data_IF_720588374843
#
_entry.id   IF_720588374843
#
_cell.length_a   1.000
_cell.length_b   1.000
_cell.length_c   1.000
_cell.angle_alpha   90.00
_cell.angle_beta   90.00
_cell.angle_gamma   90.00
#
_symmetry.space_group_name_H-M   'P 1'
#
loop_
_entity.id
_entity.type
_entity.pdbx_description
1 polymer ?
#
# COMPACT_ATOMS: atom_id res chain seq x y z
N UNK A 1 -11.01 55.25 32.43
CA UNK A 1 -10.82 53.72 32.33
C UNK A 1 -11.60 52.89 31.76
N UNK A 2 -12.29 53.08 30.58
CA UNK A 2 -13.01 52.30 29.32
C UNK A 2 -12.40 51.77 28.46
N UNK A 3 -11.20 52.09 28.07
CA UNK A 3 -10.75 51.15 26.83
C UNK A 3 -9.80 49.84 27.22
N UNK A 4 -9.63 49.65 28.08
CA UNK A 4 -8.67 47.97 28.36
C UNK A 4 -9.50 47.11 28.93
N UNK A 5 -10.58 47.21 28.69
CA UNK A 5 -11.76 46.08 28.46
C UNK A 5 -12.50 45.56 27.21
N UNK A 6 -12.32 46.15 26.36
CA UNK A 6 -12.58 45.56 25.55
C UNK A 6 -11.45 44.88 24.71
N UNK A 7 -9.53 45.16 24.54
CA UNK A 7 -9.28 44.27 23.95
C UNK A 7 -9.11 43.31 24.36
N UNK A 8 -9.38 42.64 25.94
CA UNK A 8 -9.56 41.64 26.38
C UNK A 8 -10.41 40.54 25.84
N UNK A 9 -11.63 41.11 25.92
CA UNK A 9 -12.48 40.26 25.32
C UNK A 9 -12.17 40.04 24.23
N UNK A 10 -11.61 41.04 23.15
CA UNK A 10 -11.31 40.29 21.62
C UNK A 10 -10.11 39.51 21.56
N UNK A 11 -9.51 39.47 22.41
CA UNK A 11 -8.40 38.25 22.16
C UNK A 11 -9.26 36.85 22.75
N UNK A 12 -9.57 36.88 23.26
CA UNK A 12 -10.67 35.65 23.59
C UNK A 12 -11.78 35.17 22.82
N UNK A 13 -11.77 35.63 21.84
CA UNK A 13 -12.77 35.53 20.61
C UNK A 13 -12.08 35.09 18.95
N UNK A 14 -10.33 35.06 19.46
CA UNK A 14 -9.67 34.74 18.18
C UNK A 14 -9.10 32.95 18.91
N UNK A 15 -9.27 32.89 20.21
CA UNK A 15 -9.36 30.98 20.38
C UNK A 15 -10.60 30.85 19.92
N UNK A 16 -10.39 30.17 18.03
CA UNK A 16 -11.36 28.99 17.57
C UNK A 16 -10.85 27.69 18.79
N UNK A 17 -12.03 26.85 18.58
CA UNK A 17 -11.54 25.43 19.39
C UNK A 17 -10.46 24.83 18.57
N UNK A 18 -9.70 24.99 18.57
CA UNK A 18 -8.62 23.36 18.08
C UNK A 18 -9.29 22.07 17.99
N UNK A 19 -10.01 21.85 16.98
CA UNK A 19 -11.35 20.71 16.30
C UNK A 19 -9.52 19.29 16.31
N UNK A 20 -9.64 18.80 17.50
CA UNK A 20 -9.39 17.30 17.25
C UNK A 20 -8.99 17.10 15.79
N UNK A 21 -8.30 17.39 15.13
CA UNK A 21 -7.93 16.48 14.00
C UNK A 21 -7.39 15.37 13.71
N UNK A 22 -7.97 14.32 13.21
CA UNK A 22 -7.22 12.87 13.01
C UNK A 22 -7.35 12.62 11.62
N UNK A 23 -6.45 12.46 11.60
CA UNK A 23 -5.84 12.23 9.90
C UNK A 23 -5.99 10.79 10.12
N UNK A 24 -6.10 10.04 8.82
CA UNK A 24 -6.22 9.23 8.74
C UNK A 24 -4.67 8.92 7.16
N UNK A 25 -3.96 7.71 7.80
CA UNK A 25 -2.72 7.84 6.49
C UNK A 25 -2.85 6.48 5.67
N UNK A 26 -2.93 6.44 5.03
CA UNK A 26 -2.93 5.04 3.75
C UNK A 26 -1.28 5.08 3.31
N UNK A 27 -0.60 4.05 3.38
CA UNK A 27 0.99 3.80 2.91
C UNK A 27 0.53 2.67 2.09
N UNK A 28 1.52 2.75 1.07
CA UNK A 28 1.20 1.67 0.38
C UNK A 28 2.90 0.71 0.61
N UNK A 29 2.66 -0.40 1.16
CA UNK A 29 3.47 -1.05 1.58
C UNK A 29 4.56 -2.03 0.77
N UNK A 30 3.61 -1.79 -1.03
CA UNK A 30 4.29 -3.04 -1.98
C UNK A 30 3.22 -4.03 -2.47
N UNK A 31 3.23 -4.72 -3.00
CA UNK A 31 2.50 -5.67 -3.01
C UNK A 31 1.39 -6.24 -2.80
N UNK A 32 0.21 -4.98 -3.37
CA UNK A 32 -1.11 -4.99 -2.71
C UNK A 32 -1.33 -5.02 -1.62
N UNK A 33 -0.17 -4.93 -0.40
CA UNK A 33 -0.85 -4.38 0.52
C UNK A 33 -1.11 -2.93 1.25
N UNK A 34 -1.67 -2.37 1.96
CA UNK A 34 -1.98 -1.05 2.38
C UNK A 34 -2.04 -1.00 3.75
N UNK A 35 -0.96 -0.29 4.62
CA UNK A 35 -1.10 0.12 5.98
C UNK A 35 -2.30 0.95 6.10
N UNK A 36 -3.45 1.00 7.00
CA UNK A 36 -4.16 2.28 7.78
C UNK A 36 -3.53 2.32 8.68
N UNK A 37 -3.25 3.86 8.98
CA UNK A 37 -2.91 4.57 10.38
C UNK A 37 -3.63 5.98 10.82
N UNK A 38 -3.46 5.85 11.41
CA UNK A 38 -3.98 7.44 12.00
C UNK A 38 -3.11 8.33 12.93
N UNK A 39 -3.16 9.54 12.95
CA UNK A 39 -2.34 10.29 13.30
C UNK A 39 -3.22 11.70 13.75
N UNK A 40 -3.46 11.51 15.56
CA UNK A 40 -4.33 12.67 16.42
C UNK A 40 -2.93 13.65 16.77
N UNK A 41 -3.44 15.20 15.74
CA UNK A 41 -2.72 15.92 16.46
C UNK A 41 -3.11 16.66 17.58
N UNK A 42 -4.12 16.48 18.10
CA UNK A 42 -4.30 16.92 19.41
C UNK A 42 -4.36 16.08 20.69
N UNK A 43 -4.04 16.62 21.36
CA UNK A 43 -3.82 15.44 22.84
C UNK A 43 -5.74 14.85 23.46
N UNK A 44 -6.14 15.02 22.81
CA UNK A 44 -7.47 14.01 23.04
C UNK A 44 -7.05 13.25 22.61
N UNK A 45 -7.09 11.68 23.12
CA UNK A 45 -7.44 10.19 22.70
C UNK A 45 -8.64 9.80 21.66
N UNK A 46 -8.16 8.74 20.54
CA UNK A 46 -9.30 8.21 20.00
C UNK A 46 -10.01 7.24 20.91
N UNK A 47 -11.30 7.14 20.26
CA UNK A 47 -11.78 5.70 20.96
C UNK A 47 -12.49 4.62 20.07
N UNK A 48 -12.90 5.38 18.79
CA UNK A 48 -13.21 4.71 17.82
C UNK A 48 -13.25 4.85 16.47
N UNK A 49 -12.86 4.12 15.42
CA UNK A 49 -12.79 4.45 14.03
C UNK A 49 -14.61 3.88 13.47
N UNK A 50 -15.01 4.51 12.32
CA UNK A 50 -15.81 3.67 11.23
C UNK A 50 -15.29 4.35 9.81
N UNK A 51 -14.77 3.70 9.53
CA UNK A 51 -13.71 3.92 8.10
C UNK A 51 -15.00 2.80 6.91
N UNK A 52 -15.00 4.20 5.88
CA UNK A 52 -15.36 3.07 4.46
C UNK A 52 -13.83 3.43 3.59
N UNK A 53 -13.49 2.00 3.04
CA UNK A 53 -12.14 2.09 2.71
C UNK A 53 -12.97 1.41 0.90
N UNK A 54 -12.49 2.37 0.04
CA UNK A 54 -12.89 2.01 -1.43
C UNK A 54 -11.56 1.79 -2.34
N UNK A 55 -11.89 1.36 -3.44
CA UNK A 55 -10.71 0.67 -4.01
C UNK A 55 -11.12 1.13 -5.65
N UNK A 56 -10.28 1.32 -6.53
CA UNK A 56 -10.32 1.55 -8.19
C UNK A 56 -9.56 0.57 -8.75
N UNK A 57 -10.54 -0.64 -10.18
CA UNK A 57 -9.59 -0.84 -10.69
C UNK A 57 -10.05 -2.70 -10.24
N UNK A 58 -9.87 -2.85 -9.11
CA UNK A 58 -10.15 -3.90 -8.72
C UNK A 58 -10.59 -3.93 -7.06
N UNK A 59 -10.59 -5.36 -6.38
CA UNK A 59 -11.19 -5.59 -4.98
C UNK A 59 -10.02 -5.69 -4.18
N UNK A 60 -10.76 -5.26 -2.70
CA UNK A 60 -10.21 -5.59 -1.55
C UNK A 60 -10.26 -7.15 -1.12
N UNK A 61 -9.20 -7.75 -1.04
CA UNK A 61 -9.23 -9.04 -0.84
C UNK A 61 -8.54 -10.03 0.73
N UNK A 62 -8.30 -8.68 1.52
CA UNK A 62 -7.87 -9.09 3.31
C UNK A 62 -8.03 -7.62 3.92
N UNK A 63 -8.55 -8.17 5.14
CA UNK A 63 -7.50 -7.34 6.22
C UNK A 63 -6.98 -7.91 7.48
N UNK A 64 -6.24 -7.55 7.28
CA UNK A 64 -4.95 -8.07 8.83
C UNK A 64 -4.85 -7.13 9.63
N UNK A 65 -3.48 -7.51 10.37
CA UNK A 65 -2.31 -7.04 11.19
C UNK A 65 -3.54 -5.76 12.08
N UNK A 66 -4.84 -6.16 12.83
CA UNK A 66 -5.41 -5.65 13.66
C UNK A 66 -5.50 -6.60 15.05
N UNK A 67 -5.69 -5.58 15.99
CA UNK A 67 -5.65 -6.19 17.25
C UNK A 67 -6.84 -6.33 17.93
N UNK A 68 -7.00 -7.65 19.01
CA UNK A 68 -8.22 -8.77 19.08
C UNK A 68 -7.96 -8.34 20.67
N UNK A 69 -9.54 -7.80 21.18
CA UNK A 69 -9.27 -7.88 22.64
C UNK A 69 -9.41 -6.42 23.02
N UNK A 70 -10.00 -6.44 24.17
CA UNK A 70 -10.47 -5.27 25.60
C UNK A 70 -9.06 -5.04 25.76
N UNK A 71 -8.00 -5.93 26.19
CA UNK A 71 -6.51 -5.47 27.10
C UNK A 71 -5.35 -5.32 25.74
N UNK A 72 -5.81 -5.00 24.41
CA UNK A 72 -4.63 -4.84 23.94
C UNK A 72 -3.71 -4.01 23.53
N UNK A 73 -4.02 -2.79 24.28
CA UNK A 73 -3.57 -1.36 24.14
C UNK A 73 -3.87 -0.70 22.85
N UNK A 74 -4.82 -1.27 21.80
CA UNK A 74 -5.22 -0.97 20.63
C UNK A 74 -6.74 -1.16 20.63
N UNK A 75 -7.01 -1.19 19.07
CA UNK A 75 -8.61 -1.03 18.91
C UNK A 75 -9.02 -2.43 18.72
N UNK A 76 -9.35 -3.32 19.38
CA UNK A 76 -9.83 -4.67 19.58
C UNK A 76 -11.17 -4.91 19.57
N UNK A 77 -12.16 -3.83 19.32
CA UNK A 77 -13.42 -4.34 19.92
C UNK A 77 -14.27 -3.70 18.40
N UNK A 78 -14.77 -4.55 17.88
CA UNK A 78 -15.20 -4.56 16.06
C UNK A 78 -16.86 -4.43 16.70
N UNK A 79 -17.54 -3.66 16.89
CA UNK A 79 -18.77 -3.30 16.97
C UNK A 79 -19.81 -3.72 16.00
N UNK A 80 -19.54 -4.03 14.78
CA UNK A 80 -20.58 -4.49 13.61
C UNK A 80 -20.49 -6.03 13.37
N UNK A 81 -19.21 -6.59 13.93
CA UNK A 81 -18.91 -8.17 14.33
C UNK A 81 -19.41 -8.73 15.48
N UNK A 82 -19.64 -7.76 16.45
CA UNK A 82 -19.96 -8.33 17.95
C UNK A 82 -20.78 -9.20 18.39
N UNK A 83 -22.16 -8.30 18.27
CA UNK A 83 -23.39 -9.29 18.23
C UNK A 83 -23.42 -10.72 17.64
N UNK A 84 -23.03 -11.37 16.18
CA UNK A 84 -22.58 -12.29 15.77
C UNK A 84 -21.24 -13.64 16.14
N UNK A 85 -20.83 -12.45 16.92
CA UNK A 85 -19.46 -13.47 16.73
C UNK A 85 -18.70 -13.42 18.40
N UNK A 86 -18.95 -12.76 19.39
CA UNK A 86 -18.81 -12.65 20.52
C UNK A 86 -20.27 -13.21 21.30
N UNK A 87 -20.08 -14.22 22.47
CA UNK A 87 -20.53 -14.77 23.22
C UNK A 87 -19.65 -13.88 25.09
N UNK A 88 -20.77 -12.84 25.39
CA UNK A 88 -20.98 -12.47 26.39
C UNK A 88 -21.34 -13.74 27.54
N UNK A 89 -20.85 -13.61 28.96
CA UNK A 89 -20.88 -14.42 29.66
C UNK A 89 -21.68 -13.79 30.85
N UNK A 90 -23.46 -14.30 30.67
CA UNK A 90 -24.16 -13.76 31.36
C UNK A 90 -24.14 -13.46 32.62
N UNK A 91 -23.00 -14.09 33.85
CA UNK A 91 -22.82 -13.71 35.33
C UNK A 91 -21.90 -13.01 35.22
N UNK A 92 -20.92 -12.97 34.57
CA UNK A 92 -20.16 -11.94 34.83
C UNK A 92 -19.86 -10.93 34.01
N UNK A 93 -20.60 -10.69 33.54
CA UNK A 93 -20.73 -9.75 32.37
C UNK A 93 -18.98 -9.43 31.32
N UNK A 94 -18.83 -10.92 31.50
CA UNK A 94 -17.03 -10.46 30.10
C UNK A 94 -17.31 -11.34 29.20
N UNK A 95 -16.46 -11.10 28.12
CA UNK A 95 -16.39 -12.07 26.68
C UNK A 95 -15.97 -13.49 27.08
N UNK A 96 -16.28 -14.36 27.25
CA UNK A 96 -15.94 -15.86 27.24
C UNK A 96 -14.80 -16.39 26.24
N UNK A 97 -15.34 -15.48 24.72
CA UNK A 97 -14.05 -15.45 23.97
C UNK A 97 -14.17 -14.59 23.28
N UNK A 98 -12.55 -13.93 22.19
CA UNK A 98 -12.61 -12.96 21.43
C UNK A 98 -12.75 -13.40 20.19
N UNK A 99 -12.83 -15.14 20.22
CA UNK A 99 -12.51 -15.73 18.95
C UNK A 99 -13.86 -16.20 18.55
N UNK A 100 -14.44 -15.63 17.92
CA UNK A 100 -15.37 -16.39 17.30
C UNK A 100 -15.73 -17.50 16.65
N UNK A 101 -16.60 -18.77 16.82
CA UNK A 101 -16.52 -19.56 15.60
C UNK A 101 -18.08 -19.80 15.20
N UNK A 102 -18.71 -20.09 13.83
CA UNK A 102 -17.33 -20.77 12.84
C UNK A 102 -16.50 -19.24 12.04
N UNK A 103 -17.49 -17.99 12.08
CA UNK A 103 -16.86 -16.75 11.64
C UNK A 103 -15.98 -15.98 12.05
N UNK A 104 -14.76 -15.52 11.65
CA UNK A 104 -14.01 -14.69 12.78
C UNK A 104 -14.21 -13.54 13.09
N UNK A 105 -13.38 -12.82 13.90
CA UNK A 105 -14.28 -12.09 14.85
C UNK A 105 -12.96 -10.76 14.40
N UNK A 106 -13.81 -9.97 13.36
CA UNK A 106 -12.87 -9.09 12.21
C UNK A 106 -13.48 -7.73 12.37
N UNK A 107 -12.70 -6.40 11.98
CA UNK A 107 -12.98 -4.97 11.90
C UNK A 107 -13.91 -4.60 10.84
N UNK A 108 -14.30 -5.98 10.02
CA UNK A 108 -14.93 -5.92 8.97
C UNK A 108 -16.85 -5.75 9.19
N UNK A 109 -17.30 -4.50 9.24
CA UNK A 109 -19.00 -4.86 9.23
C UNK A 109 -19.35 -6.09 8.11
N UNK A 110 -20.66 -5.95 8.50
CA UNK A 110 -21.30 -7.04 7.36
C UNK A 110 -21.98 -6.61 6.82
N UNK A 111 -22.16 -6.74 5.73
CA UNK A 111 -22.61 -5.94 4.51
C UNK A 111 -23.92 -5.95 4.42
N UNK A 112 -24.67 -6.80 5.21
CA UNK A 112 -26.20 -6.96 5.25
C UNK A 112 -26.45 -5.62 6.21
N UNK A 113 -25.25 -5.30 7.03
CA UNK A 113 -25.72 -4.19 8.14
C UNK A 113 -25.76 -2.89 7.09
N UNK A 114 -27.18 -1.93 8.15
CA UNK A 114 -26.88 -0.63 7.41
C UNK A 114 -25.52 0.22 7.17
N UNK A 115 -25.68 0.49 5.87
CA UNK A 115 -24.44 1.55 5.47
C UNK A 115 -23.16 0.88 5.73
N UNK A 116 -23.21 -0.14 5.89
CA UNK A 116 -21.99 -0.80 5.26
C UNK A 116 -21.63 -1.02 3.43
N UNK A 117 -20.64 -1.70 3.27
CA UNK A 117 -20.20 -1.85 1.96
C UNK A 117 -19.83 -3.43 1.77
N UNK A 118 -20.06 -3.54 0.58
CA UNK A 118 -20.11 -5.22 0.01
C UNK A 118 -18.95 -5.93 0.67
N UNK A 119 -17.97 -5.56 1.12
CA UNK A 119 -17.06 -6.46 2.32
C UNK A 119 -16.16 -6.99 1.41
N UNK A 120 -15.06 -7.85 2.05
CA UNK A 120 -14.22 -8.76 1.40
C UNK A 120 -14.82 -9.15 -0.53
N UNK A 121 -13.59 -9.49 -1.27
CA UNK A 121 -13.78 -9.67 -2.78
C UNK A 121 -14.80 -8.79 -3.81
N UNK A 122 -15.04 -7.60 -2.93
CA UNK A 122 -15.68 -5.81 -3.69
C UNK A 122 -14.75 -5.19 -3.38
N UNK A 123 -15.06 -3.78 -4.30
CA UNK A 123 -14.30 -2.40 -4.16
C UNK A 123 -14.37 -1.65 -3.09
N UNK A 124 -15.23 -2.03 -1.77
CA UNK A 124 -15.47 -1.21 -0.79
C UNK A 124 -15.58 -2.65 0.45
N UNK A 125 -15.05 -2.39 1.60
CA UNK A 125 -15.19 -2.38 2.81
C UNK A 125 -15.45 -1.26 3.80
N UNK A 126 -16.36 -1.88 5.11
CA UNK A 126 -16.75 -0.62 5.73
C UNK A 126 -15.79 -1.59 7.30
N UNK A 127 -14.81 -0.97 7.62
CA UNK A 127 -14.53 -1.50 8.89
C UNK A 127 -14.87 -0.39 10.63
N UNK A 128 -15.00 -1.02 11.37
CA UNK A 128 -15.36 -0.81 12.76
C UNK A 128 -14.32 -1.07 13.97
N UNK A 129 -13.60 0.20 14.39
CA UNK A 129 -12.71 -0.43 15.25
C UNK A 129 -12.76 0.46 16.72
N UNK A 130 -12.59 -0.03 17.96
CA UNK A 130 -12.85 0.41 19.23
C UNK A 130 -12.07 -0.02 20.49
N UNK A 131 -11.67 0.64 21.28
CA UNK A 131 -11.20 0.53 22.08
C UNK A 131 -11.67 0.64 23.63
N UNK A 132 -11.96 -0.11 24.84
CA UNK A 132 -12.70 0.17 25.83
C UNK A 132 -12.01 1.33 26.53
N UNK A 133 -12.57 1.99 27.82
CA UNK A 133 -12.43 2.96 28.20
C UNK A 133 -11.49 2.52 29.75
N UNK A 134 -11.02 0.91 29.44
CA UNK A 134 -11.30 0.35 31.14
C UNK A 134 -8.97 0.47 30.97
N UNK A 135 -8.57 -0.56 31.26
CA UNK A 135 -7.25 -1.02 31.95
C UNK A 135 -5.98 -1.05 30.88
N UNK A 136 -6.10 -1.06 29.68
CA UNK A 136 -5.21 -0.32 28.46
C UNK A 136 -5.91 0.07 27.54
N UNK A 137 -6.34 1.34 27.52
CA UNK A 137 -6.90 1.96 26.27
C UNK A 137 -5.64 2.82 25.70
N UNK A 138 -5.76 2.86 23.80
CA UNK A 138 -4.92 3.07 23.77
C UNK A 138 -4.29 4.82 24.02
N UNK A 139 -2.78 4.81 24.24
CA UNK A 139 -2.30 5.75 25.03
C UNK A 139 -1.48 6.68 23.62
N UNK A 140 -1.23 6.10 22.58
CA UNK A 140 -1.00 6.71 21.77
C UNK A 140 -1.66 7.71 20.89
N UNK A 141 -1.10 8.77 19.96
CA UNK A 141 -1.73 9.59 19.72
C UNK A 141 -1.50 9.51 17.99
N UNK A 142 -1.05 8.21 17.55
CA UNK A 142 -0.80 7.46 16.30
C UNK A 142 -1.10 6.26 16.89
N UNK A 143 -0.91 5.64 15.51
CA UNK A 143 -0.73 4.14 15.89
C UNK A 143 -1.27 3.61 13.97
N UNK A 144 -1.06 2.20 14.15
CA UNK A 144 -1.42 1.57 12.54
C UNK A 144 -2.91 0.76 13.39
N UNK A 145 -4.04 0.57 12.40
CA UNK A 145 -5.05 0.37 12.43
C UNK A 145 -5.24 -1.06 11.89
N UNK A 146 -4.79 -1.18 10.82
CA UNK A 146 -4.91 -2.52 9.94
C UNK A 146 -4.17 -2.37 8.84
N UNK A 147 -4.03 -3.53 8.01
CA UNK A 147 -3.31 -3.53 7.09
C UNK A 147 -4.34 -4.17 5.63
N UNK A 148 -4.27 -3.09 5.27
CA UNK A 148 -5.51 -3.97 3.72
C UNK A 148 -4.87 -4.51 2.52
N UNK A 149 -5.35 -5.67 2.26
CA UNK A 149 -4.57 -6.43 1.20
C UNK A 149 -5.64 -6.34 -0.05
N UNK A 150 -5.26 -6.02 -1.30
CA UNK A 150 -6.25 -5.67 -2.43
C UNK A 150 -5.23 -6.87 -3.60
N UNK A 151 -6.26 -6.82 -4.83
CA UNK A 151 -5.82 -7.63 -6.00
C UNK A 151 -5.14 -6.83 -7.10
N UNK A 152 -4.54 -7.32 -8.04
CA UNK A 152 -3.33 -6.91 -8.91
C UNK A 152 -3.80 -5.45 -10.16
N UNK A 153 -5.33 -5.53 -9.64
CA UNK A 153 -6.15 -4.62 -10.76
C UNK A 153 -6.35 -3.58 -10.32
N UNK A 154 -6.00 -3.32 -8.94
CA UNK A 154 -6.01 -1.90 -7.94
C UNK A 154 -5.25 -0.88 -8.05
N UNK A 155 -5.54 0.33 -8.70
CA UNK A 155 -5.26 1.12 -9.09
C UNK A 155 -5.11 2.98 -7.80
N UNK A 156 -5.94 2.14 -6.95
CA UNK A 156 -6.61 3.47 -6.06
C UNK A 156 -7.10 3.28 -5.11
N UNK A 157 -6.72 3.91 -3.67
CA UNK A 157 -7.25 2.93 -2.51
C UNK A 157 -7.62 4.76 -1.79
N UNK A 158 -8.56 4.47 -1.22
CA UNK A 158 -9.09 5.47 -0.63
C UNK A 158 -10.12 5.14 1.04
N UNK A 159 -9.87 6.10 1.76
CA UNK A 159 -10.11 5.87 3.28
C UNK A 159 -11.12 7.15 3.65
N UNK A 160 -12.25 7.13 4.15
CA UNK A 160 -13.28 8.30 4.91
C UNK A 160 -13.85 7.42 5.75
N UNK A 161 -14.38 8.59 6.15
CA UNK A 161 -15.07 8.63 7.60
C UNK A 161 -16.67 7.78 6.91
N UNK A 162 -17.60 7.21 7.87
CA UNK A 162 -18.45 6.90 7.83
C UNK A 162 -19.22 7.55 8.65
N UNK A 163 -19.92 8.43 8.00
CA UNK A 163 -20.76 9.83 9.32
C UNK A 163 -21.91 8.59 9.88
N UNK A 164 -23.09 7.90 9.15
CA UNK A 164 -23.69 6.99 9.85
C UNK A 164 -23.30 6.22 11.49
N UNK A 165 -22.10 5.73 11.11
CA UNK A 165 -21.58 5.01 11.89
C UNK A 165 -20.72 5.87 12.95
N UNK A 166 -20.86 7.35 13.51
CA UNK A 166 -19.89 7.60 13.64
C UNK A 166 -18.92 7.92 13.71
N UNK A 167 -18.40 8.13 12.12
CA UNK A 167 -17.27 8.88 12.14
C UNK A 167 -15.78 7.96 12.77
N UNK A 168 -15.16 9.13 13.37
CA UNK A 168 -14.17 8.78 14.58
C UNK A 168 -14.30 9.33 15.52
N UNK A 169 -14.08 8.60 16.82
CA UNK A 169 -14.63 9.30 17.93
C UNK A 169 -13.95 9.11 19.73
N UNK A 170 -13.77 10.42 20.01
CA UNK A 170 -13.12 10.55 20.87
C UNK A 170 -13.42 10.22 22.02
N UNK A 171 -12.71 10.47 23.19
CA UNK A 171 -12.83 10.31 24.99
C UNK A 171 -13.72 11.34 24.91
N UNK A 172 -13.99 12.32 24.65
CA UNK A 172 -15.15 13.22 25.12
C UNK A 172 -16.33 12.74 24.51
N UNK A 173 -16.68 12.13 23.50
CA UNK A 173 -17.75 11.58 22.53
C UNK A 173 -17.99 12.15 21.56
N UNK A 174 -16.65 13.66 21.55
CA UNK A 174 -17.17 14.09 20.27
C UNK A 174 -16.62 13.45 19.48
N UNK A 175 -17.04 13.50 17.66
CA UNK A 175 -16.95 12.77 16.55
C UNK A 175 -16.25 14.01 15.93
N UNK A 176 -15.48 13.70 15.01
CA UNK A 176 -14.59 14.09 13.91
C UNK A 176 -14.65 13.37 13.12
N UNK A 177 -14.86 14.33 11.67
CA UNK A 177 -14.86 13.45 10.50
C UNK A 177 -13.60 13.54 9.76
N UNK A 178 -12.87 12.51 9.30
CA UNK A 178 -11.26 12.57 9.11
C UNK A 178 -11.76 12.94 7.49
N UNK A 179 -10.75 14.34 7.01
CA UNK A 179 -10.56 14.14 5.41
C UNK A 179 -10.55 12.69 4.72
N UNK A 180 -10.96 12.29 3.55
CA UNK A 180 -10.97 11.53 2.01
C UNK A 180 -9.29 11.85 2.07
N UNK A 181 -8.83 10.50 1.96
CA UNK A 181 -7.57 10.27 2.08
C UNK A 181 -8.08 9.21 0.74
N UNK A 182 -7.06 9.74 -0.50
CA UNK A 182 -6.71 8.57 -1.59
C UNK A 182 -5.02 8.44 -1.75
N UNK A 183 -4.56 7.46 -1.71
CA UNK A 183 -3.70 7.04 -2.63
C UNK A 183 -3.48 6.40 -3.58
N UNK A 184 -2.26 6.10 -5.04
CA UNK A 184 -2.58 5.57 -6.40
C UNK A 184 -1.49 4.42 -5.43
N UNK A 185 -1.75 3.16 -6.10
CA UNK A 185 -1.32 2.10 -5.94
C UNK A 185 -0.15 1.99 -6.55
N UNK A 186 1.05 1.52 -6.71
CA UNK A 186 1.92 1.12 -7.30
C UNK A 186 2.45 0.05 -7.45
N UNK A 187 1.93 -0.55 -8.33
CA UNK A 187 1.94 -2.08 -9.37
C UNK A 187 3.81 -2.27 -9.31
N UNK A 188 4.17 -2.98 -8.64
CA UNK A 188 5.92 -3.24 -8.83
C UNK A 188 6.07 -3.92 -9.60
N UNK A 189 6.94 -3.61 -10.54
CA UNK A 189 7.18 -4.22 -11.61
C UNK A 189 7.94 -5.31 -11.67
N UNK A 190 8.77 -5.68 -10.27
CA UNK A 190 9.07 -7.01 -10.12
C UNK A 190 8.09 -8.02 -9.05
N UNK A 191 7.20 -8.85 -8.87
CA UNK A 191 6.74 -9.10 -8.12
C UNK A 191 7.65 -9.96 -6.81
N UNK A 192 7.32 -9.58 -5.23
CA UNK A 192 8.25 -9.73 -4.15
C UNK A 192 7.19 -11.37 -4.41
N UNK A 193 7.17 -12.86 -4.95
CA UNK A 193 6.95 -13.82 -4.85
C UNK A 193 8.16 -14.96 -4.35
N UNK A 194 7.76 -15.75 -4.05
CA UNK A 194 9.20 -16.99 -4.20
C UNK A 194 9.73 -16.99 -5.43
N UNK A 195 8.93 -17.15 -6.43
CA UNK A 195 9.48 -17.70 -7.88
C UNK A 195 9.93 -15.97 -8.52
N UNK A 196 10.37 -14.84 -7.97
CA UNK A 196 10.54 -13.99 -8.78
C UNK A 196 12.00 -13.31 -6.72
N UNK A 197 12.12 -14.01 -5.87
CA UNK A 197 12.96 -13.59 -4.80
C UNK A 197 13.98 -13.59 -5.34
N UNK A 198 14.93 -13.56 -6.12
CA UNK A 198 16.38 -13.41 -5.90
C UNK A 198 16.56 -12.10 -7.20
N UNK A 199 15.19 -12.22 -8.29
CA UNK A 199 14.98 -11.24 -8.99
C UNK A 199 14.93 -9.87 -8.21
N UNK A 200 13.72 -9.85 -7.62
CA UNK A 200 12.46 -8.55 -6.64
C UNK A 200 14.21 -7.99 -5.68
N UNK A 201 14.95 -9.19 -5.24
CA UNK A 201 16.18 -8.39 -4.47
C UNK A 201 17.21 -7.73 -5.09
N UNK A 202 17.40 -7.82 -6.61
CA UNK A 202 18.42 -7.10 -7.45
C UNK A 202 17.42 -5.97 -7.75
N UNK A 203 16.24 -6.03 -8.01
CA UNK A 203 15.50 -4.79 -8.21
C UNK A 203 15.27 -3.63 -7.55
N UNK A 204 14.96 -4.32 -6.09
CA UNK A 204 15.28 -3.21 -5.28
C UNK A 204 16.85 -2.64 -5.15
N UNK A 205 17.45 -3.55 -4.89
CA UNK A 205 18.63 -2.86 -4.68
C UNK A 205 19.60 -1.88 -6.02
N UNK A 206 18.98 -1.88 -6.62
CA UNK A 206 18.93 -1.12 -7.90
C UNK A 206 18.06 0.48 -8.27
N UNK A 207 17.39 0.34 -7.03
CA UNK A 207 16.08 1.95 -6.84
C UNK A 207 14.93 1.08 -7.20
N UNK A 208 14.29 0.34 -8.01
CA UNK A 208 13.19 -0.27 -8.47
C UNK A 208 13.01 0.49 -9.72
N UNK A 209 14.20 0.15 -10.63
CA UNK A 209 13.86 0.34 -11.83
C UNK A 209 12.63 0.05 -12.91
N UNK A 210 11.65 1.12 -13.55
CA UNK A 210 10.59 0.96 -14.08
C UNK A 210 10.73 0.02 -15.41
N UNK A 211 12.14 0.31 -16.02
CA UNK A 211 12.14 -0.60 -16.82
C UNK A 211 12.03 -2.23 -17.24
N UNK A 212 12.20 -2.70 -15.38
CA UNK A 212 12.21 -3.63 -15.52
C UNK A 212 11.05 -4.20 -15.55
N UNK A 213 9.71 -3.52 -15.57
CA UNK A 213 8.22 -4.50 -15.51
C UNK A 213 8.06 -4.37 -17.11
N UNK A 214 6.69 -4.39 -17.37
CA UNK A 214 5.94 -5.22 -18.85
C UNK A 214 5.13 -3.97 -19.17
N UNK A 215 5.06 -2.59 -19.31
CA UNK A 215 4.52 -1.86 -19.34
C UNK A 215 4.62 -1.17 -21.38
N UNK A 216 4.54 -2.44 -21.88
CA UNK A 216 4.72 -2.62 -23.37
C UNK A 216 3.15 -1.80 -23.88
N UNK A 217 3.55 -0.67 -24.11
CA UNK A 217 2.52 -0.03 -25.14
C UNK A 217 1.73 1.51 -24.29
N UNK A 218 1.91 1.38 -22.71
CA UNK A 218 2.13 2.89 -22.62
C UNK A 218 3.01 4.24 -22.66
N UNK A 219 2.10 4.44 -23.58
CA UNK A 219 3.15 6.15 -24.28
C UNK A 219 3.59 7.44 -23.37
N UNK A 220 3.25 6.55 -21.86
CA UNK A 220 3.48 7.97 -21.01
C UNK A 220 4.13 7.45 -20.38
N UNK A 221 4.68 6.35 -19.88
CA UNK A 221 5.58 5.87 -19.25
C UNK A 221 7.02 5.56 -20.02
N UNK A 222 8.19 5.38 -19.45
CA UNK A 222 9.29 5.55 -20.10
C UNK A 222 9.68 3.80 -19.98
N UNK A 223 8.60 3.08 -19.61
CA UNK A 223 8.57 1.68 -19.59
C UNK A 223 8.76 0.28 -20.85
N UNK A 224 10.09 -0.21 -20.39
CA UNK A 224 10.46 -0.87 -21.66
C UNK A 224 9.88 -2.35 -21.81
N UNK A 225 9.00 -2.35 -21.70
CA UNK A 225 8.65 -3.87 -21.35
C UNK A 225 8.77 -5.02 -21.77
N UNK A 226 9.97 -4.86 -22.35
CA UNK A 226 10.96 -6.28 -23.12
C UNK A 226 12.18 -6.01 -22.20
N UNK A 227 12.51 -5.33 -21.57
CA UNK A 227 13.86 -5.29 -21.26
C UNK A 227 14.54 -6.69 -20.92
N UNK A 228 13.85 -7.37 -20.19
CA UNK A 228 14.57 -8.89 -20.05
C UNK A 228 14.45 -9.07 -21.33
N UNK A 229 14.58 -9.49 -22.75
CA UNK A 229 14.86 -9.79 -24.41
C UNK A 229 15.60 -8.86 -24.79
N UNK A 230 16.09 -7.11 -23.69
CA UNK A 230 17.36 -6.69 -24.83
C UNK A 230 16.62 -5.23 -25.32
N UNK A 231 15.37 -4.73 -24.99
CA UNK A 231 14.83 -3.51 -25.31
C UNK A 231 15.36 -2.98 -24.30
N UNK A 232 16.43 -2.08 -23.66
CA UNK A 232 16.60 -1.61 -22.66
C UNK A 232 16.30 0.32 -23.05
N UNK A 233 16.16 0.57 -24.65
CA UNK A 233 15.87 1.80 -24.65
C UNK A 233 14.06 2.07 -24.93
N UNK A 234 13.25 1.09 -25.40
CA UNK A 234 12.04 1.40 -25.14
C UNK A 234 11.56 1.90 -26.84
N UNK A 235 12.22 2.17 -27.38
CA UNK A 235 12.74 2.50 -28.76
C UNK A 235 12.24 2.13 -29.99
N UNK A 236 10.92 1.95 -31.12
CA UNK A 236 10.98 1.37 -32.23
C UNK A 236 11.60 1.89 -33.63
N UNK A 237 12.73 1.12 -34.57
CA UNK A 237 13.73 1.84 -35.26
C UNK A 237 12.99 1.89 -36.63
N UNK A 238 13.15 3.18 -37.34
CA UNK A 238 12.46 3.26 -38.55
C UNK A 238 12.65 2.18 -40.01
N UNK A 239 12.54 0.55 -39.02
CA UNK A 239 12.42 -0.55 -39.73
C UNK A 239 11.45 -1.63 -39.02
N UNK A 240 10.69 -0.79 -38.02
CA UNK A 240 10.26 -2.02 -36.54
C UNK A 240 10.86 -2.59 -36.13
N UNK A 241 12.15 -2.07 -36.20
CA UNK A 241 12.88 -3.11 -35.02
C UNK A 241 13.25 -2.64 -33.76
N UNK A 242 12.69 -3.68 -32.88
CA UNK A 242 12.81 -3.51 -31.33
C UNK A 242 13.82 -3.14 -30.46
N UNK A 243 14.80 -4.13 -30.78
CA UNK A 243 16.12 -4.49 -29.84
C UNK A 243 17.25 -3.90 -31.23
N UNK A 244 17.94 -2.89 -30.89
CA UNK A 244 18.44 -2.17 -31.82
C UNK A 244 19.75 -1.42 -31.24
N UNK A 245 19.90 -0.49 -32.29
CA UNK A 245 21.63 0.62 -31.77
C UNK A 245 21.50 0.97 -30.66
N UNK A 246 20.67 1.56 -29.51
CA UNK A 246 20.30 2.18 -28.58
C UNK A 246 20.18 1.31 -27.42
N UNK A 247 19.91 -0.12 -27.57
CA UNK A 247 19.88 -1.00 -26.90
C UNK A 247 21.67 -1.32 -26.59
N UNK A 248 22.00 -1.42 -27.04
CA UNK A 248 23.30 -1.85 -28.06
C UNK A 248 24.25 -0.44 -26.95
N UNK A 249 23.88 0.23 -27.15
CA UNK A 249 24.39 1.88 -26.53
C UNK A 249 24.43 1.81 -25.06
N UNK A 250 23.51 1.48 -24.39
CA UNK A 250 23.15 1.52 -23.07
C UNK A 250 24.17 0.15 -22.72
N UNK A 251 24.22 -0.93 -23.09
CA UNK A 251 24.81 -2.05 -22.78
C UNK A 251 26.29 -1.37 -22.78
N UNK A 252 26.69 -0.73 -23.66
CA UNK A 252 27.97 -0.73 -23.67
C UNK A 252 28.66 0.66 -22.73
N UNK A 253 27.45 1.37 -21.94
CA UNK A 253 27.17 2.11 -21.64
C UNK A 253 27.73 1.61 -20.32
N UNK A 254 26.49 0.86 -20.04
CA UNK A 254 26.78 0.10 -18.33
C UNK A 254 27.56 -1.07 -18.46
N UNK A 255 28.31 -1.25 -19.23
CA UNK A 255 30.00 -2.36 -19.11
C UNK A 255 30.46 -3.07 -18.40
N UNK A 256 30.08 -3.93 -17.70
CA UNK A 256 30.98 -4.23 -16.54
C UNK A 256 30.78 -3.22 -15.06
N UNK A 257 29.75 -2.46 -15.18
CA UNK A 257 29.25 -1.68 -14.44
C UNK A 257 28.58 -2.65 -12.68
N UNK A 258 29.00 -2.30 -11.80
CA UNK A 258 28.21 -2.71 -10.43
C UNK A 258 27.14 -1.60 -10.17
N UNK A 259 26.41 -2.23 -8.99
CA UNK A 259 25.61 -1.58 -7.89
C UNK A 259 26.22 -0.07 -7.33
N UNK A 260 25.55 0.88 -7.51
CA UNK A 260 26.67 2.24 -6.92
C UNK A 260 27.49 3.04 -8.13
N UNK A 261 27.86 2.03 -9.12
CA UNK A 261 29.21 2.80 -10.08
C UNK A 261 28.08 4.17 -10.78
N UNK A 262 28.57 5.11 -11.09
CA UNK A 262 27.91 6.36 -12.19
C UNK A 262 27.23 5.78 -13.29
N UNK A 263 28.35 4.84 -13.67
CA UNK A 263 27.93 4.58 -15.19
C UNK A 263 27.03 3.70 -15.97
N UNK A 264 26.42 2.92 -14.28
CA UNK A 264 25.18 1.50 -14.28
C UNK A 264 24.09 2.32 -15.00
N UNK A 265 23.72 1.75 -16.22
CA UNK A 265 21.99 2.00 -16.25
C UNK A 265 21.56 0.60 -15.64
N UNK A 266 20.67 0.47 -15.32
CA UNK A 266 19.98 -0.54 -14.90
C UNK A 266 19.18 -1.14 -15.68
N UNK A 267 18.79 -0.19 -16.95
CA UNK A 267 17.50 -1.19 -17.79
C UNK A 267 19.11 -1.84 -18.82
N UNK A 268 20.17 -1.71 -18.88
CA UNK A 268 20.82 -2.37 -19.20
C UNK A 268 21.29 -3.90 -18.83
N UNK A 269 20.69 -4.01 -17.78
CA UNK A 269 20.67 -5.61 -16.70
C UNK A 269 19.84 -6.50 -17.79
N UNK A 270 19.59 -6.71 -19.09
CA UNK A 270 18.66 -8.17 -19.66
C UNK A 270 18.55 -9.01 -18.82
N UNK A 271 19.62 -10.07 -18.16
CA UNK A 271 19.55 -11.07 -17.44
C UNK A 271 19.08 -11.35 -15.96
N UNK A 272 19.18 -9.61 -15.45
CA UNK A 272 18.60 -9.54 -13.76
C UNK A 272 19.38 -10.57 -12.75
N UNK A 273 21.39 -10.63 -13.09
CA UNK A 273 22.24 -10.87 -12.07
C UNK A 273 23.21 -10.61 -11.84
N UNK A 274 24.13 -10.68 -10.75
CA UNK A 274 24.91 -10.71 -10.71
C UNK A 274 26.43 -11.42 -10.97
N UNK A 275 26.99 -10.90 -11.73
CA UNK A 275 28.13 -11.33 -12.23
C UNK A 275 28.95 -12.00 -11.10
N UNK A 276 30.58 -12.66 -11.51
CA UNK A 276 31.60 -12.65 -10.63
C UNK A 276 32.50 -11.15 -10.44
N UNK A 277 32.65 -10.80 -9.17
CA UNK A 277 32.92 -9.44 -8.82
C UNK A 277 31.88 -8.16 -8.80
N UNK A 278 30.39 -8.62 -8.79
CA UNK A 278 29.56 -7.82 -8.51
C UNK A 278 28.97 -6.89 -9.52
N UNK A 279 29.55 -7.62 -10.86
CA UNK A 279 29.01 -6.76 -12.10
C UNK A 279 27.93 -7.10 -12.21
N UNK A 280 27.00 -5.89 -12.46
CA UNK A 280 25.49 -6.28 -13.02
C UNK A 280 25.11 -6.41 -14.96
N UNK A 281 25.99 -5.78 -15.59
CA UNK A 281 25.63 -5.76 -17.02
C UNK A 281 26.86 -6.77 -17.07
N UNK A 282 27.12 -7.58 -18.18
CA UNK A 282 28.07 -8.39 -18.48
C UNK A 282 27.42 -9.31 -19.55
N UNK A 283 28.13 -10.66 -20.31
CA UNK A 283 27.91 -11.45 -20.86
C UNK A 283 26.91 -11.87 -21.11
N UNK A 284 25.62 -11.77 -20.03
CA UNK A 284 24.67 -12.65 -20.18
C UNK A 284 23.48 -11.67 -21.13
N UNK A 285 23.95 -10.94 -20.74
CA UNK A 285 23.00 -9.27 -21.08
C UNK A 285 23.68 -9.26 -22.62
N UNK A 286 24.57 -9.09 -23.02
CA UNK A 286 25.13 -9.27 -24.47
C UNK A 286 24.63 -10.47 -25.20
N UNK A 287 24.60 -11.79 -24.64
CA UNK A 287 23.82 -12.95 -24.96
C UNK A 287 22.35 -12.80 -25.51
N UNK A 288 21.50 -12.23 -24.68
CA UNK A 288 20.34 -11.43 -25.01
C UNK A 288 19.75 -10.22 -25.66
N UNK A 289 21.04 -9.92 -26.08
CA UNK A 289 20.62 -8.81 -26.88
C UNK A 289 20.97 -9.43 -28.18
N UNK A 290 22.15 -10.18 -28.73
CA UNK A 290 22.72 -10.62 -29.45
C UNK A 290 21.50 -11.69 -29.78
N UNK A 291 21.01 -12.43 -28.85
CA UNK A 291 19.48 -13.54 -29.63
C UNK A 291 18.75 -12.75 -30.05
N UNK A 292 18.00 -11.72 -29.51
CA UNK A 292 16.72 -10.51 -30.08
C UNK A 292 17.22 -9.46 -31.04
N UNK A 293 18.43 -9.39 -31.49
CA UNK A 293 18.88 -8.48 -32.55
C UNK A 293 17.84 -7.92 -33.70
N UNK A 294 17.93 -7.05 -33.82
CA UNK A 294 16.79 -6.58 -34.53
C UNK A 294 15.21 -7.36 -34.70
N UNK A 295 15.29 -7.75 -33.90
CA UNK A 295 13.78 -8.21 -33.28
C UNK A 295 12.26 -7.37 -33.84
N UNK A 296 11.52 -7.96 -34.13
CA UNK A 296 10.31 -6.89 -34.52
C UNK A 296 8.93 -7.17 -33.83
N UNK A 297 9.20 -8.07 -32.84
CA UNK A 297 8.15 -8.76 -32.13
C UNK A 297 9.00 -9.06 -31.00
N UNK A 298 8.65 -9.02 -29.66
CA UNK A 298 8.82 -9.59 -28.40
C UNK A 298 8.00 -10.38 -27.71
N UNK A 299 8.12 -11.38 -26.76
CA UNK A 299 7.26 -11.83 -26.45
C UNK A 299 6.57 -11.09 -25.14
N UNK A 300 6.37 -10.42 -24.48
CA UNK A 300 5.94 -9.69 -24.06
C UNK A 300 5.49 -10.12 -22.00
N UNK A 301 6.60 -10.87 -21.72
CA UNK A 301 6.16 -11.47 -20.41
C UNK A 301 7.46 -11.19 -19.47
N UNK A 302 7.87 -10.31 -19.81
CA UNK A 302 8.59 -9.79 -18.52
C UNK A 302 7.41 -9.12 -17.93
N UNK A 303 8.56 -9.14 -16.15
CA UNK A 303 9.74 -9.50 -15.53
C UNK A 303 9.80 -11.40 -16.10
N UNK A 304 10.38 -11.68 -16.07
CA UNK A 304 10.90 -13.12 -15.79
C UNK A 304 10.80 -14.16 -14.55
N UNK A 305 10.32 -15.22 -14.38
CA UNK A 305 11.01 -15.75 -13.09
C UNK A 305 12.49 -16.26 -12.68
N UNK A 306 12.57 -16.19 -11.52
CA UNK A 306 14.15 -16.67 -11.66
C UNK A 306 14.39 -17.95 -11.94
N UNK A 307 13.56 -19.07 -12.33
CA UNK A 307 13.96 -20.18 -12.81
C UNK A 307 14.20 -20.09 -14.59
N UNK A 308 13.35 -19.26 -15.12
CA UNK A 308 13.57 -18.29 -16.57
C UNK A 308 14.56 -18.04 -16.75
N UNK A 309 15.22 -16.96 -16.02
CA UNK A 309 16.61 -16.34 -15.95
C UNK A 309 17.56 -17.03 -15.51
N UNK A 310 17.51 -18.05 -14.84
CA UNK A 310 18.46 -19.02 -14.36
C UNK A 310 19.37 -18.39 -13.19
N UNK A 311 18.59 -18.22 -12.38
CA UNK A 311 19.04 -16.92 -10.96
C UNK A 311 19.13 -18.07 -9.59
#
# INVERSE_FOLDING_TARGET
MRIKMILTLAVLLLAAPAWADVEIVLTDLGDGEIEVKYVNTEGERVRAFALNITTKGGNIIGIDNYSIGDNVGGYGIFPGSFGDNITVNATTGNVDSWVGSPDPYTPIAPSDDPEALDGLDSNGVTIEMGSLYDDAPPDELEGVLCTVTVDEDVTEICAEGNAIRGNVVLESAAEVIPAKVCITIVTEAVPNTPEYAKQYAQWVALGKPDCWGNDYGDATKDATGNQCYGDAAGNVYRKGQIVFSADLARLVASWGAKIGDANLDPCADFAHQTYRKGQVVFSADLSILVTNWQAKSLPGDCPKTDVEMGL
#
